data_IF_006765481989
#
_entry.id   IF_006765481989
#
_cell.length_a   1.000
_cell.length_b   1.000
_cell.length_c   1.000
_cell.angle_alpha   90.00
_cell.angle_beta   90.00
_cell.angle_gamma   90.00
#
_symmetry.space_group_name_H-M   'P 1'
#
loop_
_entity.id
_entity.type
_entity.pdbx_description
1 polymer ?
#
# COMPACT_ATOMS: atom_id res chain seq x y z
N UNK A 1 -19.19 7.33 -8.51
CA UNK A 1 -18.81 8.34 -9.52
C UNK A 1 -18.85 8.12 -10.96
N UNK A 2 -19.69 7.05 -11.77
CA UNK A 2 -20.40 7.38 -12.91
C UNK A 2 -21.35 7.39 -13.45
N UNK A 3 -22.61 7.94 -12.34
CA UNK A 3 -23.94 8.68 -12.06
C UNK A 3 -24.38 9.94 -12.37
N UNK A 4 -23.73 10.55 -13.88
CA UNK A 4 -24.12 11.28 -14.53
C UNK A 4 -23.72 12.79 -13.89
N UNK A 5 -23.53 13.61 -14.86
CA UNK A 5 -24.06 14.88 -15.16
C UNK A 5 -24.71 15.95 -13.80
N UNK A 6 -25.85 14.83 -13.37
CA UNK A 6 -26.58 15.25 -12.17
C UNK A 6 -26.31 15.47 -10.74
N UNK A 7 -24.74 14.72 -10.63
CA UNK A 7 -24.77 14.32 -8.53
C UNK A 7 -24.02 15.77 -8.95
N UNK A 8 -23.96 16.66 -7.46
CA UNK A 8 -22.61 17.74 -7.32
C UNK A 8 -21.55 17.30 -7.03
N UNK A 9 -20.87 18.08 -7.70
CA UNK A 9 -19.67 18.28 -7.34
C UNK A 9 -18.75 17.67 -6.09
N UNK A 10 -19.01 18.35 -4.61
CA UNK A 10 -19.04 17.88 -3.42
C UNK A 10 -19.37 16.39 -3.38
N UNK A 11 -20.64 15.74 -3.74
CA UNK A 11 -20.67 14.00 -3.44
C UNK A 11 -19.80 13.64 -4.19
N UNK A 12 -19.65 13.59 -5.35
CA UNK A 12 -18.54 12.85 -6.38
C UNK A 12 -17.08 12.63 -5.69
N UNK A 13 -16.32 13.75 -5.01
CA UNK A 13 -15.41 13.77 -4.71
C UNK A 13 -15.20 12.84 -3.11
N UNK A 14 -16.43 13.43 -2.10
CA UNK A 14 -16.97 12.53 -0.77
C UNK A 14 -16.93 10.81 -1.47
N UNK A 15 -17.25 10.66 -2.64
CA UNK A 15 -18.04 9.05 -2.86
C UNK A 15 -16.08 8.44 -3.29
N UNK A 16 -15.59 9.44 -4.05
CA UNK A 16 -14.13 9.21 -4.35
C UNK A 16 -13.26 8.75 -3.03
N UNK A 17 -13.54 10.15 -1.91
CA UNK A 17 -12.79 9.95 -0.73
C UNK A 17 -13.01 8.64 0.01
N UNK A 18 -13.65 8.45 0.20
CA UNK A 18 -15.00 6.94 1.09
C UNK A 18 -14.30 5.55 0.22
N UNK A 19 -14.52 5.77 -1.13
CA UNK A 19 -14.17 4.46 -2.17
C UNK A 19 -12.00 4.34 -1.64
N UNK A 20 -10.98 5.63 -1.64
CA UNK A 20 -9.91 4.97 -1.07
C UNK A 20 -9.81 5.12 -0.12
N UNK A 21 -10.77 5.52 1.05
CA UNK A 21 -10.78 4.95 2.49
C UNK A 21 -10.61 3.43 2.85
N UNK A 22 -12.28 3.09 2.02
CA UNK A 22 -11.60 1.98 1.69
C UNK A 22 -11.04 0.44 1.07
N UNK A 23 -10.19 1.00 0.10
CA UNK A 23 -8.85 1.03 -0.41
C UNK A 23 -8.03 0.78 0.22
N UNK A 24 -7.85 1.53 1.37
CA UNK A 24 -6.55 1.47 2.03
C UNK A 24 -6.10 0.61 2.85
N UNK A 25 -4.75 0.09 2.78
CA UNK A 25 -4.31 -1.18 3.37
C UNK A 25 -5.43 -2.18 3.51
N UNK A 26 -5.94 -2.47 2.49
CA UNK A 26 -7.38 -3.80 2.08
C UNK A 26 -7.16 -3.86 0.84
N UNK A 27 -6.21 -5.24 0.78
CA UNK A 27 -5.92 -5.72 -0.36
C UNK A 27 -6.97 -7.41 -0.25
N UNK A 28 -7.91 -7.38 0.24
CA UNK A 28 -9.19 -8.09 -0.29
C UNK A 28 -10.12 -7.51 -0.85
N UNK A 29 -10.28 -6.56 -0.28
CA UNK A 29 -11.59 -4.90 -0.95
C UNK A 29 -10.67 -4.99 -2.16
N UNK A 30 -9.56 -4.67 -2.29
CA UNK A 30 -8.48 -4.71 -3.78
C UNK A 30 -9.21 -5.63 -4.51
N UNK A 31 -8.88 -6.76 -4.18
CA UNK A 31 -8.91 -7.72 -4.85
C UNK A 31 -10.55 -7.87 -5.59
N UNK A 32 -11.35 -7.95 -4.62
CA UNK A 32 -12.70 -7.90 -5.24
C UNK A 32 -12.86 -7.57 -6.25
N UNK A 33 -12.79 -6.07 -6.67
CA UNK A 33 -13.17 -5.09 -7.44
C UNK A 33 -11.94 -5.25 -8.63
N UNK A 34 -10.61 -5.71 -8.33
CA UNK A 34 -9.69 -6.49 -9.63
C UNK A 34 -10.20 -7.73 -10.34
N UNK A 35 -10.60 -8.77 -9.65
CA UNK A 35 -11.74 -9.75 -10.12
C UNK A 35 -12.79 -9.18 -11.39
N UNK A 36 -13.09 -8.13 -11.13
CA UNK A 36 -14.63 -7.89 -11.50
C UNK A 36 -14.11 -7.10 -13.09
N UNK A 37 -12.73 -6.75 -13.04
CA UNK A 37 -11.97 -6.34 -14.15
C UNK A 37 -12.06 -7.32 -14.75
N UNK A 38 -11.42 -8.21 -14.74
CA UNK A 38 -10.54 -9.35 -15.44
C UNK A 38 -11.94 -10.11 -16.65
N UNK A 39 -11.64 -11.14 -17.62
CA UNK A 39 -12.81 -11.94 -18.16
C UNK A 39 -13.10 -12.86 -17.03
N UNK A 40 -14.36 -13.05 -17.12
CA UNK A 40 -14.90 -14.03 -16.57
C UNK A 40 -15.66 -15.14 -17.56
N UNK A 41 -15.96 -16.07 -16.38
CA UNK A 41 -16.15 -17.41 -17.50
C UNK A 41 -17.70 -17.43 -17.44
N UNK A 42 -18.27 -16.86 -16.42
CA UNK A 42 -19.93 -16.83 -16.22
C UNK A 42 -20.71 -15.51 -17.18
N UNK A 43 -21.58 -15.68 -17.77
CA UNK A 43 -22.49 -14.51 -18.40
C UNK A 43 -23.33 -14.29 -16.89
N UNK A 44 -22.75 -12.88 -16.23
CA UNK A 44 -23.54 -12.12 -15.52
C UNK A 44 -23.80 -10.99 -16.00
N UNK A 45 -24.86 -11.32 -17.72
CA UNK A 45 -24.60 -10.14 -18.55
C UNK A 45 -25.90 -9.50 -18.08
N UNK A 46 -26.37 -8.89 -16.82
CA UNK A 46 -27.34 -7.64 -16.54
C UNK A 46 -26.72 -6.78 -15.09
N UNK A 47 -25.38 -7.26 -14.71
CA UNK A 47 -25.23 -6.02 -13.23
C UNK A 47 -23.66 -4.98 -13.70
N UNK A 48 -23.79 -3.65 -13.71
CA UNK A 48 -22.72 -3.38 -13.94
C UNK A 48 -21.91 -3.50 -12.85
N UNK A 49 -20.74 -4.31 -12.38
CA UNK A 49 -19.59 -4.08 -11.33
C UNK A 49 -19.18 -2.99 -11.17
N UNK A 50 -18.11 -2.42 -9.95
CA UNK A 50 -18.05 -1.42 -9.38
C UNK A 50 -16.47 -1.89 -10.79
N UNK A 51 -16.04 -2.38 -10.89
CA UNK A 51 -14.82 -2.39 -11.80
C UNK A 51 -15.30 -2.14 -13.33
N UNK A 52 -16.29 -2.07 -13.33
CA UNK A 52 -17.15 -1.91 -15.01
C UNK A 52 -17.29 -0.26 -14.52
N UNK A 53 -17.98 0.28 -13.76
CA UNK A 53 -18.49 1.60 -13.57
C UNK A 53 -17.04 2.30 -13.72
N UNK A 54 -15.80 1.84 -12.89
CA UNK A 54 -14.93 2.26 -13.05
C UNK A 54 -14.03 2.62 -14.16
N UNK A 55 -13.86 1.41 -15.08
CA UNK A 55 -13.83 2.07 -16.88
C UNK A 55 -14.30 2.57 -17.32
N UNK A 56 -15.88 2.47 -17.38
CA UNK A 56 -16.94 3.80 -18.00
C UNK A 56 -16.37 4.97 -17.67
N UNK A 57 -16.43 4.85 -16.25
CA UNK A 57 -15.93 6.59 -15.73
C UNK A 57 -14.33 6.67 -16.23
N UNK A 58 -13.60 6.09 -16.36
CA UNK A 58 -12.38 6.29 -16.39
C UNK A 58 -11.99 7.13 -18.44
N UNK A 59 -13.32 6.33 -19.18
CA UNK A 59 -13.06 6.39 -20.26
C UNK A 59 -14.34 7.29 -20.50
N UNK A 60 -14.78 8.36 -19.79
CA UNK A 60 -15.57 9.57 -19.92
C UNK A 60 -15.37 10.88 -20.23
N UNK A 61 -16.08 11.48 -21.35
CA UNK A 61 -15.63 12.26 -21.72
C UNK A 61 -15.65 13.85 -20.23
N UNK A 62 -16.54 13.03 -19.25
CA UNK A 62 -16.82 14.42 -18.18
C UNK A 62 -15.77 13.89 -17.31
N UNK A 63 -15.03 15.49 -17.11
CA UNK A 63 -13.95 15.53 -16.38
C UNK A 63 -13.71 14.75 -15.15
N UNK A 64 -14.65 15.16 -14.06
CA UNK A 64 -14.96 14.62 -13.01
C UNK A 64 -14.53 13.29 -12.95
N UNK A 65 -15.66 12.44 -13.79
CA UNK A 65 -16.12 10.94 -13.96
C UNK A 65 -14.53 10.69 -14.26
N UNK A 66 -13.52 11.18 -15.43
CA UNK A 66 -12.62 10.40 -15.57
C UNK A 66 -11.92 10.76 -14.81
N UNK A 67 -11.24 11.77 -14.08
CA UNK A 67 -10.41 11.62 -13.00
C UNK A 67 -10.26 11.32 -12.03
N UNK A 68 -11.48 11.23 -11.51
CA UNK A 68 -12.41 10.55 -10.32
C UNK A 68 -11.89 8.60 -10.66
N UNK A 69 -12.55 8.42 -11.73
CA UNK A 69 -12.07 6.99 -11.48
C UNK A 69 -10.37 6.51 -12.44
N UNK A 70 -9.69 7.58 -12.78
CA UNK A 70 -8.03 7.44 -12.68
C UNK A 70 -7.33 6.74 -11.63
N UNK A 71 -8.06 8.38 -10.22
CA UNK A 71 -7.46 8.42 -9.28
C UNK A 71 -7.91 6.80 -8.42
N UNK A 72 -9.05 7.11 -8.32
CA UNK A 72 -8.86 5.40 -7.81
C UNK A 72 -9.17 3.83 -8.65
N UNK A 73 -8.67 4.12 -9.90
CA UNK A 73 -8.10 2.99 -10.43
C UNK A 73 -5.86 2.88 -9.78
N UNK A 74 -5.81 3.90 -9.47
CA UNK A 74 -4.89 4.19 -8.97
C UNK A 74 -4.56 3.60 -7.84
N UNK A 75 -5.01 4.06 -6.87
CA UNK A 75 -5.42 3.16 -5.65
C UNK A 75 -5.63 2.02 -5.14
N UNK A 76 -6.95 1.74 -6.52
CA UNK A 76 -6.48 0.12 -6.71
C UNK A 76 -5.51 -0.73 -6.54
N UNK A 77 -4.49 -0.39 -7.56
CA UNK A 77 -2.96 -1.32 -7.74
C UNK A 77 -2.24 -0.65 -6.95
N UNK A 78 -2.35 0.89 -5.90
CA UNK A 78 -1.04 0.67 -4.97
C UNK A 78 -1.24 0.34 -4.24
N UNK A 79 0.43 -0.30 -4.12
CA UNK A 79 1.70 -0.69 -3.37
C UNK A 79 0.86 -2.39 -3.24
N UNK A 80 0.42 -3.01 -4.30
CA UNK A 80 0.39 -3.95 -4.56
C UNK A 80 0.84 -4.54 -6.13
N UNK A 81 1.80 -5.41 -6.18
CA UNK A 81 2.50 -6.13 -7.82
C UNK A 81 1.40 -7.16 -8.36
N UNK A 82 0.75 -8.12 -7.61
CA UNK A 82 -0.15 -8.67 -8.33
C UNK A 82 -1.32 -8.18 -8.92
N UNK A 83 -1.96 -7.14 -8.10
CA UNK A 83 -2.82 -6.50 -9.23
C UNK A 83 -2.59 -5.54 -10.10
N UNK A 84 -1.36 -4.99 -9.79
CA UNK A 84 -0.55 -4.29 -11.21
C UNK A 84 -0.49 -5.24 -12.59
N UNK A 85 -0.14 -6.69 -12.28
CA UNK A 85 0.06 -7.23 -13.24
C UNK A 85 -1.14 -8.32 -13.65
N UNK A 86 -2.02 -8.01 -12.75
CA UNK A 86 -3.42 -8.75 -13.00
C UNK A 86 -4.62 -7.73 -14.30
N UNK A 87 -4.21 -6.40 -13.72
CA UNK A 87 -4.54 -5.41 -14.77
C UNK A 87 -4.31 -5.38 -15.87
N UNK A 88 -2.72 -5.54 -15.97
CA UNK A 88 -2.12 -5.77 -17.80
C UNK A 88 -3.25 -6.63 -18.68
N UNK A 89 -4.07 -7.63 -18.03
CA UNK A 89 -4.72 -9.21 -18.32
C UNK A 89 -6.13 -8.00 -19.03
N UNK A 90 -6.26 -7.16 -18.96
CA UNK A 90 -7.95 -6.29 -19.06
C UNK A 90 -7.71 -5.69 -20.34
N UNK A 91 -8.57 -6.44 -21.01
CA UNK A 91 -9.12 -5.99 -22.97
C UNK A 91 -10.13 -5.18 -23.25
N UNK A 92 -10.17 -4.44 -23.77
CA UNK A 92 -11.97 -4.04 -23.70
C UNK A 92 -12.20 -3.77 -25.47
N UNK A 93 -12.83 -4.26 -25.98
CA UNK A 93 -13.43 -3.88 -27.06
C UNK A 93 -14.31 -2.23 -27.45
N UNK A 94 -13.26 -2.19 -28.47
CA UNK A 94 -13.71 -0.88 -28.99
C UNK A 94 -14.17 -1.10 -30.43
N UNK A 95 -15.32 0.23 -30.19
CA UNK A 95 -16.39 -0.20 -30.99
C UNK A 95 -16.25 0.41 -32.46
N UNK A 96 -15.39 0.63 -32.85
CA UNK A 96 -15.10 1.35 -34.26
C UNK A 96 -14.21 0.60 -34.83
N UNK A 97 -15.29 -0.30 -35.83
CA UNK A 97 -14.89 -0.87 -37.07
C UNK A 97 -14.38 -1.52 -37.55
N UNK A 98 -12.96 -1.34 -37.20
CA UNK A 98 -11.61 -1.67 -37.58
C UNK A 98 -10.62 -1.96 -36.60
N UNK A 99 -10.74 -1.39 -35.41
CA UNK A 99 -9.76 -1.51 -34.85
C UNK A 99 -10.25 -2.58 -33.42
N UNK A 100 -9.32 -3.15 -33.03
CA UNK A 100 -9.43 -4.90 -32.79
C UNK A 100 -9.50 -4.58 -31.47
N UNK A 101 -9.90 -5.69 -30.46
CA UNK A 101 -9.87 -5.44 -28.40
C UNK A 101 -8.29 -4.81 -27.98
N UNK A 102 -8.55 -3.75 -27.38
CA UNK A 102 -7.19 -3.21 -26.86
C UNK A 102 -7.13 -3.41 -25.26
N UNK A 103 -5.94 -3.52 -25.30
CA UNK A 103 -5.47 -3.22 -23.46
C UNK A 103 -6.48 -2.14 -22.84
N UNK A 104 -5.89 -2.27 -21.55
CA UNK A 104 -6.07 -1.18 -20.92
C UNK A 104 -4.91 -0.13 -20.45
N UNK A 105 -3.63 -0.56 -20.77
CA UNK A 105 -2.55 0.42 -20.88
C UNK A 105 -2.59 1.00 -22.45
N UNK A 106 -2.65 0.32 -23.50
CA UNK A 106 -2.94 0.83 -24.65
C UNK A 106 -4.10 2.32 -24.97
N UNK A 107 -5.03 1.74 -24.10
CA UNK A 107 -6.43 2.92 -23.97
C UNK A 107 -5.85 4.28 -23.33
N UNK A 108 -4.74 3.89 -22.20
CA UNK A 108 -4.32 4.90 -21.44
C UNK A 108 -3.49 5.88 -22.10
N UNK A 109 -2.64 4.64 -22.93
CA UNK A 109 -1.97 5.76 -24.44
C UNK A 109 -2.77 6.57 -24.90
N UNK A 110 -3.27 5.71 -25.67
CA UNK A 110 -4.52 6.77 -26.45
C UNK A 110 -4.66 7.89 -25.96
N UNK A 111 -5.28 7.73 -24.63
CA UNK A 111 -5.93 9.22 -23.83
C UNK A 111 -4.70 9.88 -23.92
N UNK A 112 -3.88 9.83 -23.96
CA UNK A 112 -2.50 10.74 -23.40
C UNK A 112 -1.98 11.37 -24.88
N UNK A 113 -2.17 10.71 -26.35
CA UNK A 113 -2.13 11.06 -27.54
C UNK A 113 -2.74 11.87 -28.13
N UNK A 114 -4.12 11.41 -27.56
CA UNK A 114 -5.14 12.07 -28.24
C UNK A 114 -5.32 13.54 -27.58
N UNK A 115 -5.28 14.47 -28.51
CA UNK A 115 -5.03 15.75 -28.11
C UNK A 115 -6.47 16.60 -27.66
N UNK A 116 -7.87 15.78 -28.18
CA UNK A 116 -8.67 16.04 -27.35
C UNK A 116 -9.19 15.95 -26.12
N UNK A 117 -7.88 15.04 -25.38
CA UNK A 117 -8.06 14.75 -24.10
C UNK A 117 -8.18 16.29 -23.16
N UNK A 118 -8.51 15.79 -22.03
CA UNK A 118 -8.49 17.68 -21.07
C UNK A 118 -7.13 17.00 -20.51
N UNK A 119 -7.21 18.47 -19.81
CA UNK A 119 -5.86 18.05 -19.11
C UNK A 119 -6.03 17.55 -17.81
N UNK A 120 -7.39 17.48 -16.67
CA UNK A 120 -7.85 16.85 -15.97
C UNK A 120 -7.80 15.28 -16.69
N UNK A 121 -8.15 14.79 -17.63
CA UNK A 121 -7.90 12.88 -18.16
C UNK A 121 -6.41 12.62 -17.94
N UNK A 122 -5.49 13.84 -18.60
CA UNK A 122 -3.93 13.47 -18.95
C UNK A 122 -3.37 13.19 -17.66
N UNK A 123 -3.69 14.25 -16.30
CA UNK A 123 -3.11 14.20 -14.92
C UNK A 123 -3.66 12.63 -14.67
N UNK A 124 -5.17 12.29 -15.01
CA UNK A 124 -5.40 11.58 -13.99
C UNK A 124 -4.87 9.95 -14.52
N UNK A 125 -4.89 10.18 -16.06
CA UNK A 125 -3.83 8.77 -16.57
C UNK A 125 -2.35 8.81 -16.86
N UNK A 126 -2.19 9.63 -16.11
CA UNK A 126 -0.42 9.79 -16.14
C UNK A 126 -0.37 9.45 -14.39
N UNK A 127 -1.04 9.81 -13.39
CA UNK A 127 -0.97 8.87 -12.09
C UNK A 127 -1.20 7.62 -12.00
N UNK A 128 -1.91 7.37 -12.73
CA UNK A 128 -2.48 5.70 -13.10
C UNK A 128 -1.63 5.03 -13.46
N UNK A 129 -0.98 5.59 -14.53
CA UNK A 129 0.26 4.77 -15.02
C UNK A 129 1.46 4.87 -14.50
N UNK A 130 1.88 6.12 -13.82
CA UNK A 130 2.86 6.07 -12.88
C UNK A 130 3.19 5.19 -11.66
N UNK A 131 1.56 5.01 -11.04
CA UNK A 131 1.17 4.07 -10.12
C UNK A 131 1.60 2.66 -10.65
N UNK A 132 1.39 2.65 -11.72
CA UNK A 132 0.95 1.20 -12.92
C UNK A 132 2.98 1.07 -12.75
N UNK A 133 3.43 1.48 -13.05
CA UNK A 133 4.70 1.15 -13.64
C UNK A 133 5.64 1.02 -12.68
N UNK A 134 5.72 2.00 -11.03
CA UNK A 134 6.35 1.81 -10.07
C UNK A 134 6.44 0.15 -9.03
N UNK A 135 7.72 -0.14 -8.99
CA UNK A 135 7.64 -1.25 -8.62
C UNK A 135 7.40 -2.25 -9.24
N UNK A 136 6.97 -2.23 -10.40
CA UNK A 136 6.35 -4.06 -11.11
C UNK A 136 7.10 -3.33 -12.91
N UNK A 137 8.25 -4.73 -12.78
CA UNK A 137 8.94 -4.49 -14.10
C UNK A 137 8.01 -5.07 -14.99
N UNK A 138 7.13 -6.13 -15.10
CA UNK A 138 6.06 -6.36 -16.18
C UNK A 138 5.27 -5.23 -16.91
N UNK A 139 4.93 -4.10 -16.04
CA UNK A 139 4.49 -3.13 -16.28
C UNK A 139 5.10 -2.48 -17.23
N UNK A 140 6.34 -1.94 -17.00
CA UNK A 140 7.14 -1.49 -17.56
C UNK A 140 7.11 -2.14 -18.95
N UNK A 141 7.71 -2.97 -19.15
CA UNK A 141 7.60 -4.18 -20.10
C UNK A 141 6.71 -4.09 -20.97
N UNK A 142 5.69 -3.93 -20.41
CA UNK A 142 4.42 -4.27 -21.51
C UNK A 142 4.12 -2.42 -22.10
N UNK A 143 4.61 -1.39 -20.81
CA UNK A 143 4.38 -0.50 -21.68
C UNK A 143 5.36 -0.08 -22.40
N UNK A 144 6.53 -0.18 -22.67
CA UNK A 144 7.75 -0.33 -23.21
C UNK A 144 7.41 -0.39 -24.72
N UNK A 145 6.46 -1.71 -24.84
CA UNK A 145 5.88 -2.54 -26.07
C UNK A 145 4.92 -1.87 -26.95
N UNK A 146 4.20 -0.97 -26.21
CA UNK A 146 3.43 -0.21 -26.87
C UNK A 146 4.37 0.96 -27.65
N UNK A 147 3.38 1.28 -28.95
CA UNK A 147 3.82 1.39 -29.86
C UNK A 147 3.90 3.24 -29.73
N UNK A 148 4.29 3.88 -29.82
CA UNK A 148 4.58 5.15 -29.50
C UNK A 148 4.58 6.21 -28.10
N UNK A 149 4.90 5.30 -27.45
CA UNK A 149 5.05 5.52 -25.68
C UNK A 149 5.49 6.60 -25.69
N UNK A 150 7.12 5.78 -25.63
CA UNK A 150 8.26 6.03 -25.56
C UNK A 150 8.02 7.66 -26.08
N UNK A 151 8.30 7.85 -27.70
CA UNK A 151 7.51 8.66 -28.49
C UNK A 151 7.01 10.51 -28.10
N UNK A 152 5.89 9.77 -27.45
CA UNK A 152 4.83 10.61 -26.84
C UNK A 152 5.64 11.22 -25.31
N UNK A 153 6.25 10.52 -24.63
CA UNK A 153 6.95 10.73 -23.23
C UNK A 153 7.86 11.98 -23.69
N UNK A 154 9.08 11.89 -24.42
CA UNK A 154 10.17 12.24 -25.16
C UNK A 154 9.62 13.67 -25.63
N UNK A 155 8.79 13.94 -26.45
CA UNK A 155 8.03 14.79 -27.22
C UNK A 155 7.15 15.97 -26.37
N UNK A 156 6.50 15.16 -25.32
CA UNK A 156 5.90 15.81 -24.27
C UNK A 156 7.17 17.16 -23.07
N UNK A 157 8.01 16.09 -23.04
CA UNK A 157 8.86 16.37 -22.06
C UNK A 157 9.72 17.50 -22.63
N UNK A 158 10.22 17.52 -23.95
CA UNK A 158 10.74 18.59 -25.13
C UNK A 158 10.25 19.58 -25.54
N UNK A 159 8.40 19.26 -24.77
CA UNK A 159 7.98 20.79 -25.44
C UNK A 159 8.10 22.20 -24.92
N UNK A 160 8.32 22.74 -26.13
CA UNK A 160 8.69 24.30 -25.22
C UNK A 160 8.12 24.76 -24.00
N UNK A 161 9.07 25.44 -23.42
CA UNK A 161 8.77 25.94 -22.17
C UNK A 161 7.47 27.23 -22.07
N UNK A 162 5.98 26.99 -22.71
CA UNK A 162 4.90 27.74 -22.22
C UNK A 162 4.96 27.93 -20.78
N UNK A 163 4.33 28.84 -20.88
CA UNK A 163 4.54 29.96 -19.69
C UNK A 163 3.32 29.42 -19.06
N UNK A 164 2.38 28.22 -19.34
CA UNK A 164 1.43 27.24 -18.56
C UNK A 164 1.77 26.31 -17.34
N UNK A 165 1.27 26.46 -16.26
CA UNK A 165 1.62 25.66 -15.44
C UNK A 165 0.90 24.50 -15.13
N UNK A 166 0.00 24.11 -15.94
CA UNK A 166 -0.87 22.97 -16.41
C UNK A 166 -0.25 22.36 -17.25
N UNK A 167 0.87 22.52 -18.59
CA UNK A 167 1.57 21.96 -19.54
C UNK A 167 2.95 22.10 -18.90
N UNK A 168 3.17 22.94 -18.07
CA UNK A 168 4.31 22.15 -17.17
C UNK A 168 4.18 21.06 -16.43
N UNK A 169 3.20 20.76 -15.52
CA UNK A 169 2.41 19.36 -14.52
C UNK A 169 2.30 18.64 -15.56
N UNK A 170 2.35 18.28 -16.82
CA UNK A 170 2.13 17.59 -17.68
C UNK A 170 3.49 16.92 -17.79
N UNK A 171 4.70 17.84 -17.89
CA UNK A 171 5.56 17.55 -18.41
C UNK A 171 6.43 17.01 -17.21
N UNK A 172 6.18 17.59 -16.59
CA UNK A 172 7.03 16.97 -14.95
C UNK A 172 6.69 15.62 -14.78
N UNK A 173 5.54 14.97 -15.11
CA UNK A 173 4.52 13.84 -14.57
C UNK A 173 4.74 12.74 -15.83
N UNK A 174 5.68 13.65 -16.83
CA UNK A 174 5.84 12.82 -18.01
C UNK A 174 7.38 11.88 -17.97
N UNK A 175 8.03 12.76 -17.26
CA UNK A 175 9.75 12.91 -17.05
C UNK A 175 9.43 11.73 -15.63
N UNK A 176 8.59 11.84 -14.54
CA UNK A 176 8.73 10.88 -14.03
C UNK A 176 8.14 9.81 -14.38
N UNK A 177 7.31 9.10 -15.50
CA UNK A 177 6.66 7.73 -15.93
C UNK A 177 7.90 7.39 -16.60
N UNK A 178 8.39 8.30 -17.26
CA UNK A 178 10.06 7.98 -18.43
C UNK A 178 11.06 7.47 -17.50
N UNK A 179 11.24 8.31 -16.30
CA UNK A 179 11.97 7.94 -15.32
C UNK A 179 12.16 6.64 -14.57
N UNK A 180 10.39 6.26 -14.01
CA UNK A 180 9.83 4.93 -13.44
C UNK A 180 10.57 3.66 -14.89
N UNK A 181 10.11 4.27 -15.73
CA UNK A 181 10.74 2.97 -17.28
C UNK A 181 12.36 3.08 -17.02
N UNK A 182 13.26 3.59 -16.51
CA UNK A 182 14.53 3.73 -16.46
C UNK A 182 14.59 2.55 -15.25
N UNK A 183 14.12 3.08 -13.86
CA UNK A 183 14.74 2.74 -12.76
C UNK A 183 13.68 0.86 -12.53
N UNK A 184 12.53 0.43 -12.97
CA UNK A 184 11.99 -0.55 -12.99
C UNK A 184 12.34 -1.44 -14.22
N UNK A 185 13.20 -1.24 -14.81
CA UNK A 185 13.21 -1.78 -16.51
C UNK A 185 14.15 -3.51 -16.13
N UNK A 186 13.58 -4.50 -16.92
CA UNK A 186 14.43 -5.82 -16.35
C UNK A 186 15.05 -5.99 -17.51
N UNK A 187 15.15 -4.89 -18.78
CA UNK A 187 15.96 -5.02 -19.78
C UNK A 187 15.05 -6.08 -20.96
N UNK A 188 13.83 -6.88 -20.82
CA UNK A 188 13.37 -7.69 -21.59
C UNK A 188 12.79 -6.84 -22.89
N UNK A 189 12.40 -5.62 -22.92
CA UNK A 189 12.29 -5.14 -24.39
C UNK A 189 13.48 -4.25 -25.08
N UNK A 190 14.36 -5.14 -26.65
CA UNK A 190 15.40 -5.22 -26.58
C UNK A 190 15.61 -3.50 -27.72
N UNK A 191 14.57 -3.44 -27.71
CA UNK A 191 14.24 -1.76 -28.13
C UNK A 191 15.00 -0.59 -27.14
N UNK A 192 14.40 -1.07 -26.26
CA UNK A 192 14.28 0.01 -25.25
C UNK A 192 14.87 -0.79 -23.41
N UNK A 193 16.13 -0.69 -23.78
CA UNK A 193 16.80 -1.55 -22.63
C UNK A 193 17.09 -0.01 -21.74
N UNK A 194 17.31 -0.11 -20.51
CA UNK A 194 18.10 1.05 -19.59
C UNK A 194 18.94 1.64 -20.55
N UNK A 195 20.32 1.09 -20.62
CA UNK A 195 21.30 1.83 -21.54
C UNK A 195 20.57 2.59 -22.63
N UNK A 196 19.99 2.11 -23.78
CA UNK A 196 19.15 2.78 -24.70
C UNK A 196 18.35 3.67 -24.87
N UNK A 197 17.40 3.37 -23.47
CA UNK A 197 16.69 4.70 -22.49
C UNK A 197 17.04 6.15 -22.06
N UNK A 198 18.35 5.32 -21.31
CA UNK A 198 19.18 6.74 -20.80
C UNK A 198 20.28 7.51 -21.93
N UNK A 199 20.27 6.44 -22.97
CA UNK A 199 21.51 7.58 -24.53
C UNK A 199 20.27 8.26 -25.16
N UNK A 200 18.71 8.02 -24.92
CA UNK A 200 17.59 8.54 -25.77
C UNK A 200 17.53 9.66 -25.19
N UNK A 201 17.43 9.64 -23.71
CA UNK A 201 16.95 10.90 -22.40
C UNK A 201 17.97 12.05 -23.05
N UNK A 202 19.47 11.61 -22.78
CA UNK A 202 20.84 12.42 -23.26
C UNK A 202 20.83 12.59 -24.63
N UNK A 203 20.51 12.04 -25.67
CA UNK A 203 20.10 12.39 -27.10
C UNK A 203 19.48 13.91 -27.48
N UNK A 204 17.94 13.08 -26.94
CA UNK A 204 16.65 13.92 -27.03
C UNK A 204 16.52 14.83 -26.31
N UNK A 205 16.47 14.72 -25.23
CA UNK A 205 15.88 15.71 -23.88
C UNK A 205 17.59 16.28 -23.35
N UNK A 206 18.79 15.72 -23.24
CA UNK A 206 19.20 16.66 -22.52
C UNK A 206 18.99 16.22 -20.91
N UNK A 207 20.16 15.44 -20.32
CA UNK A 207 20.17 15.30 -18.39
C UNK A 207 19.28 16.13 -17.85
N UNK A 208 20.08 17.28 -18.25
CA UNK A 208 20.02 18.65 -17.37
C UNK A 208 18.53 18.84 -17.66
N UNK A 209 17.69 19.57 -18.73
CA UNK A 209 16.39 19.32 -18.78
C UNK A 209 15.59 18.35 -18.15
N UNK A 210 15.77 17.30 -18.21
CA UNK A 210 15.36 15.97 -17.56
C UNK A 210 14.93 16.16 -16.19
N UNK A 211 16.03 16.63 -15.26
CA UNK A 211 15.61 16.52 -14.19
C UNK A 211 15.51 17.92 -13.80
N UNK A 212 15.35 18.81 -14.32
CA UNK A 212 14.69 20.05 -14.28
C UNK A 212 13.11 20.04 -14.32
N UNK A 213 12.89 19.28 -15.40
CA UNK A 213 11.08 18.76 -15.18
C UNK A 213 10.63 18.17 -14.51
N UNK A 214 11.96 16.74 -14.02
CA UNK A 214 11.37 16.49 -12.61
C UNK A 214 11.45 17.10 -11.80
N UNK A 215 12.36 17.67 -11.07
CA UNK A 215 12.33 18.48 -10.06
C UNK A 215 11.22 19.67 -9.49
N UNK A 216 10.52 19.97 -11.09
CA UNK A 216 9.52 20.90 -11.13
C UNK A 216 8.31 20.61 -10.69
N UNK A 217 8.36 19.26 -9.99
CA UNK A 217 6.70 18.93 -9.52
C UNK A 217 6.79 19.20 -7.71
N UNK A 218 7.96 18.75 -7.47
CA UNK A 218 8.27 18.53 -6.03
C UNK A 218 8.55 20.46 -5.87
N UNK A 219 8.74 21.01 -6.75
CA UNK A 219 8.55 22.63 -6.54
C UNK A 219 7.11 23.46 -6.46
N UNK A 220 6.31 22.55 -6.74
CA UNK A 220 4.77 23.09 -7.27
C UNK A 220 3.97 23.40 -6.03
N UNK A 221 3.42 24.42 -6.14
CA UNK A 221 2.29 24.98 -4.74
C UNK A 221 1.61 23.49 -4.89
N UNK A 222 1.37 22.98 -6.04
CA UNK A 222 0.21 21.92 -6.21
C UNK A 222 0.24 20.83 -5.09
N UNK A 223 1.86 20.49 -5.68
CA UNK A 223 2.72 19.35 -4.53
C UNK A 223 2.51 19.98 -3.12
N UNK A 224 3.18 20.35 -2.57
CA UNK A 224 3.15 21.20 -1.24
C UNK A 224 1.85 21.23 -0.56
N UNK A 225 0.88 21.71 -1.42
CA UNK A 225 -0.89 21.43 -0.94
C UNK A 225 -1.16 20.24 -0.02
N UNK A 226 -0.68 19.21 -1.62
CA UNK A 226 -1.11 17.86 -1.59
C UNK A 226 -0.67 17.32 -0.57
N UNK A 227 0.66 17.38 -0.25
CA UNK A 227 1.32 16.48 0.88
C UNK A 227 0.96 16.38 2.22
N UNK A 228 -0.31 17.72 2.77
CA UNK A 228 -0.30 18.06 3.74
C UNK A 228 -1.37 17.39 4.73
N UNK A 229 -2.38 16.52 3.94
CA UNK A 229 -3.14 15.70 4.29
C UNK A 229 -4.07 14.82 3.62
N UNK A 230 -4.28 13.26 3.85
CA UNK A 230 -4.69 12.41 3.08
C UNK A 230 -6.28 13.11 2.63
N UNK A 231 -6.67 13.91 3.33
CA UNK A 231 -8.50 13.78 3.06
C UNK A 231 -8.34 14.55 1.35
N UNK A 232 -8.92 14.39 0.59
CA UNK A 232 -9.55 15.54 -0.73
C UNK A 232 -10.45 16.41 -0.27
N UNK A 233 -10.17 17.48 0.11
CA UNK A 233 -10.77 18.98 0.30
C UNK A 233 -10.55 20.00 -1.30
N UNK A 234 -11.77 19.11 -2.01
CA UNK A 234 -11.51 19.91 -3.68
C UNK A 234 -13.05 20.65 -3.64
N UNK A 235 -12.97 22.10 -3.89
CA UNK A 235 -14.15 23.10 -3.93
C UNK A 235 -14.85 23.38 -5.35
N UNK A 236 -13.64 23.12 -6.44
CA UNK A 236 -13.86 23.48 -7.89
C UNK A 236 -12.97 22.35 -8.67
N UNK A 237 -13.34 22.14 -9.92
CA UNK A 237 -12.65 21.49 -10.58
C UNK A 237 -11.14 21.54 -11.27
N UNK A 238 -11.04 23.01 -10.45
CA UNK A 238 -9.55 23.25 -11.12
C UNK A 238 -8.75 23.09 -10.00
N UNK A 239 -9.15 22.14 -8.55
CA UNK A 239 -8.49 22.05 -7.90
C UNK A 239 -8.05 20.40 -8.10
N UNK A 240 -8.50 19.82 -8.81
CA UNK A 240 -8.38 18.03 -9.31
C UNK A 240 -7.20 17.61 -9.73
N UNK A 241 -6.10 18.39 -9.30
CA UNK A 241 -4.84 17.96 -9.63
C UNK A 241 -3.94 16.39 -9.37
N UNK A 242 -3.35 16.61 -7.78
CA UNK A 242 -2.81 15.45 -7.40
C UNK A 242 -3.13 15.14 -6.23
N UNK A 243 -3.14 13.22 -6.06
CA UNK A 243 -3.80 12.89 -5.19
C UNK A 243 -2.43 12.83 -4.00
N UNK A 244 -2.78 12.47 -2.67
CA UNK A 244 -1.99 11.99 -1.68
C UNK A 244 -0.83 11.02 -1.68
N UNK A 245 -1.66 9.80 -1.98
CA UNK A 245 -0.79 8.93 -2.34
C UNK A 245 0.34 9.44 -3.64
N UNK A 246 -0.28 9.03 -4.52
CA UNK A 246 0.25 10.01 -5.41
C UNK A 246 1.81 10.52 -5.22
N UNK A 247 1.05 11.69 -4.34
CA UNK A 247 2.54 12.44 -3.88
C UNK A 247 3.65 12.15 -3.32
N UNK A 248 2.93 10.68 -1.86
CA UNK A 248 3.83 10.01 -1.42
C UNK A 248 4.78 9.27 -2.31
N UNK A 249 4.63 8.68 -3.53
CA UNK A 249 5.10 7.66 -4.30
C UNK A 249 5.91 8.64 -4.96
N UNK A 250 5.97 9.70 -5.53
CA UNK A 250 6.42 10.56 -6.41
C UNK A 250 7.83 11.45 -5.32
N UNK A 251 7.60 11.28 -4.07
CA UNK A 251 8.23 11.40 -3.01
C UNK A 251 9.47 10.58 -2.70
N UNK A 252 9.27 9.26 -2.62
CA UNK A 252 10.13 8.38 -2.72
C UNK A 252 11.12 7.75 -3.79
N UNK A 253 10.68 8.34 -5.22
CA UNK A 253 11.01 7.63 -5.95
C UNK A 253 11.79 8.68 -6.46
N UNK A 254 11.35 10.04 -6.49
CA UNK A 254 11.97 11.16 -7.12
C UNK A 254 13.64 11.11 -7.33
N UNK A 255 13.90 11.16 -5.78
CA UNK A 255 15.48 10.67 -5.67
C UNK A 255 16.67 9.56 -6.26
N UNK A 256 15.31 8.21 -6.40
CA UNK A 256 16.05 7.29 -7.43
C UNK A 256 16.22 7.42 -8.12
N UNK A 257 15.01 7.85 -9.41
CA UNK A 257 15.61 8.58 -10.79
C UNK A 257 16.56 9.73 -11.05
N UNK A 258 17.03 10.08 -10.08
CA UNK A 258 17.91 11.14 -10.34
C UNK A 258 18.93 10.58 -10.07
N UNK A 259 19.72 10.18 -9.32
CA UNK A 259 20.72 8.64 -8.82
C UNK A 259 21.22 7.99 -9.85
N UNK A 260 20.19 7.29 -10.33
CA UNK A 260 20.26 6.51 -11.81
C UNK A 260 20.82 7.34 -13.08
N UNK A 261 20.66 8.75 -12.67
CA UNK A 261 21.00 9.32 -14.28
C UNK A 261 22.25 10.05 -14.35
N UNK A 262 22.83 10.48 -12.84
CA UNK A 262 23.99 10.93 -12.21
C UNK A 262 24.97 9.60 -11.96
N UNK A 263 25.00 8.92 -11.52
CA UNK A 263 25.66 8.22 -10.64
C UNK A 263 26.84 7.30 -11.99
N UNK A 264 25.70 6.99 -13.61
CA UNK A 264 26.25 6.78 -14.70
C UNK A 264 26.81 7.83 -15.42
N UNK A 265 27.05 9.02 -15.36
CA UNK A 265 27.63 9.93 -16.39
C UNK A 265 29.16 9.83 -15.10
N UNK A 266 29.56 10.14 -14.18
CA UNK A 266 30.58 9.34 -13.31
C UNK A 266 31.21 8.25 -14.24
N UNK A 267 30.89 7.11 -14.30
CA UNK A 267 31.00 6.14 -15.27
C UNK A 267 31.85 6.27 -16.07
N UNK A 268 31.27 7.21 -17.12
CA UNK A 268 31.22 7.43 -18.42
C UNK A 268 32.41 8.49 -18.27
N UNK A 269 32.88 9.18 -17.74
CA UNK A 269 33.76 10.22 -17.70
C UNK A 269 35.40 9.59 -16.63
N UNK A 270 35.51 8.63 -16.40
CA UNK A 270 36.55 8.20 -15.53
C UNK A 270 37.50 7.84 -16.66
N UNK A 271 37.82 8.38 -17.46
CA UNK A 271 39.09 8.30 -18.43
C UNK A 271 40.48 9.86 -17.94
N UNK A 272 39.95 10.78 -16.74
CA UNK A 272 40.73 11.42 -16.77
C UNK A 272 40.20 12.16 -15.39
N UNK A 273 41.16 11.38 -14.39
CA UNK A 273 42.33 12.23 -13.41
C UNK A 273 41.72 13.22 -11.93
N UNK A 274 40.84 12.40 -11.53
CA UNK A 274 40.67 12.37 -10.07
C UNK A 274 40.43 11.08 -9.29
N UNK A 275 41.14 10.83 -8.19
CA UNK A 275 41.58 10.04 -7.55
C UNK A 275 40.44 9.51 -6.32
N UNK A 276 40.71 8.25 -5.53
CA UNK A 276 40.04 7.10 -4.79
C UNK A 276 39.94 7.81 -3.67
N UNK A 277 39.53 8.84 -3.46
CA UNK A 277 38.89 9.47 -2.73
C UNK A 277 37.35 9.75 -2.48
N UNK A 278 36.59 9.27 -3.49
CA UNK A 278 34.92 9.76 -3.33
C UNK A 278 34.74 7.77 -3.00
N UNK A 279 35.30 6.74 -3.39
CA UNK A 279 35.05 5.13 -3.46
C UNK A 279 34.85 5.34 -1.55
N UNK A 280 35.83 5.85 -1.02
CA UNK A 280 36.25 5.51 0.35
C UNK A 280 35.26 5.88 1.42
N UNK A 281 35.01 6.84 0.88
CA UNK A 281 33.41 7.75 1.37
C UNK A 281 32.40 7.46 1.40
N UNK A 282 31.47 6.68 0.52
CA UNK A 282 30.65 5.86 0.31
C UNK A 282 30.59 4.88 0.69
N UNK A 283 32.04 4.09 1.02
CA UNK A 283 32.26 2.71 1.60
C UNK A 283 32.10 2.84 3.05
N UNK A 284 32.60 4.02 3.61
CA UNK A 284 32.42 4.42 5.20
C UNK A 284 31.51 4.55 5.54
N UNK A 285 30.28 5.39 4.44
CA UNK A 285 29.00 5.70 5.17
C UNK A 285 28.11 4.65 4.91
N UNK A 286 28.13 3.89 3.34
CA UNK A 286 27.61 2.61 3.92
C UNK A 286 27.09 1.58 4.72
N UNK A 287 28.55 1.45 5.35
CA UNK A 287 29.23 0.33 6.10
C UNK A 287 28.75 0.58 7.70
N UNK A 288 29.30 2.37 7.66
CA UNK A 288 28.66 2.69 9.27
C UNK A 288 26.76 2.91 9.74
N UNK A 289 26.19 2.57 8.08
CA UNK A 289 24.74 2.77 8.40
C UNK A 289 24.38 1.31 7.91
N UNK A 290 25.16 0.37 7.08
CA UNK A 290 24.59 -1.25 7.76
C UNK A 290 24.85 -1.97 8.98
N UNK A 291 26.06 -1.23 10.05
CA UNK A 291 26.36 -1.28 11.23
C UNK A 291 25.26 -0.84 12.24
N UNK A 292 24.77 0.18 11.86
CA UNK A 292 23.63 0.83 12.89
C UNK A 292 22.27 0.03 12.49
N UNK A 293 22.34 -0.47 10.87
CA UNK A 293 21.06 -1.33 10.97
C UNK A 293 21.35 -2.69 11.67
N UNK A 294 22.34 -3.68 11.31
CA UNK A 294 22.59 -4.52 12.33
C UNK A 294 22.42 -4.28 13.56
N UNK A 295 23.07 -3.65 14.27
CA UNK A 295 22.21 -3.12 15.70
C UNK A 295 21.65 -2.97 15.85
N UNK A 296 20.60 -2.48 15.05
CA UNK A 296 19.18 -1.84 15.53
C UNK A 296 18.36 -3.32 15.53
N UNK A 297 18.65 -4.09 14.31
CA UNK A 297 17.89 -5.69 14.24
C UNK A 297 18.33 -6.16 15.63
N UNK A 298 19.16 -6.25 15.83
CA UNK A 298 20.18 -6.93 17.22
C UNK A 298 19.63 -6.46 17.87
N UNK A 299 18.74 -5.79 18.78
CA UNK A 299 18.20 -4.77 20.14
C UNK A 299 16.93 -5.05 19.44
N UNK A 300 16.45 -5.37 17.92
CA UNK A 300 14.77 -5.44 17.84
C UNK A 300 14.97 -7.12 18.36
N UNK A 301 15.74 -7.89 17.96
CA UNK A 301 15.85 -9.17 18.31
C UNK A 301 16.39 -9.59 20.05
N UNK A 302 16.90 -8.93 20.72
CA UNK A 302 16.82 -9.07 21.84
C UNK A 302 15.37 -8.69 22.59
N UNK A 303 14.82 -7.68 22.29
CA UNK A 303 13.41 -7.51 23.13
C UNK A 303 12.50 -8.21 22.51
N UNK A 304 12.20 -9.09 21.35
CA UNK A 304 11.96 -9.77 20.44
C UNK A 304 11.39 -11.10 22.04
N UNK A 305 12.83 -11.33 22.43
CA UNK A 305 13.13 -12.58 22.81
C UNK A 305 13.05 -12.58 24.75
N UNK A 306 13.34 -11.21 24.74
CA UNK A 306 12.45 -10.46 26.59
C UNK A 306 11.09 -10.68 25.94
N UNK A 307 10.66 -10.00 25.41
CA UNK A 307 9.21 -10.82 24.97
C UNK A 307 8.37 -11.69 24.95
N UNK A 308 9.19 -12.48 24.66
CA UNK A 308 8.63 -13.77 24.21
C UNK A 308 9.25 -15.06 26.17
N UNK A 309 10.25 -14.49 26.65
CA UNK A 309 10.41 -14.93 27.91
C UNK A 309 9.44 -14.29 28.69
N UNK A 310 8.82 -13.42 28.72
CA UNK A 310 7.99 -12.75 29.44
C UNK A 310 6.57 -13.22 29.13
N UNK A 311 5.92 -13.72 28.13
CA UNK A 311 4.99 -14.15 27.66
C UNK A 311 5.20 -15.56 28.27
N UNK A 312 5.79 -16.39 27.95
CA UNK A 312 6.34 -17.60 28.59
C UNK A 312 6.00 -17.52 30.52
N UNK A 313 6.69 -17.02 30.77
CA UNK A 313 6.39 -16.36 32.21
C UNK A 313 5.02 -16.50 32.49
N UNK A 314 4.15 -15.66 31.90
CA UNK A 314 2.84 -14.94 32.09
C UNK A 314 1.69 -16.29 31.80
N UNK A 315 2.22 -16.85 31.11
CA UNK A 315 1.51 -18.48 30.58
C UNK A 315 2.03 -18.98 31.95
N UNK A 316 2.65 -19.57 32.09
CA UNK A 316 3.12 -20.80 33.14
C UNK A 316 2.20 -19.95 34.86
N UNK A 317 2.39 -18.58 34.94
CA UNK A 317 1.49 -17.96 36.26
C UNK A 317 -0.14 -18.36 35.91
N UNK A 318 -0.35 -18.13 34.69
CA UNK A 318 -1.87 -18.07 34.16
C UNK A 318 -2.23 -19.65 34.60
N UNK A 319 -1.85 -20.57 34.79
CA UNK A 319 -2.03 -22.08 34.34
C UNK A 319 -1.79 -22.76 36.20
N UNK A 320 -0.63 -21.94 36.51
CA UNK A 320 -0.93 -22.03 38.22
C UNK A 320 -2.06 -21.34 38.92
N UNK A 321 -2.54 -20.09 38.64
CA UNK A 321 -3.63 -19.68 39.15
C UNK A 321 -5.05 -20.55 38.66
N UNK A 322 -4.64 -20.68 37.65
CA UNK A 322 -6.10 -21.26 36.76
C UNK A 322 -6.24 -23.10 37.90
N UNK A 323 -5.25 -23.58 38.09
CA UNK A 323 -5.30 -24.86 39.14
C UNK A 323 -5.34 -24.18 40.21
N UNK A 324 -5.10 -23.16 41.11
CA UNK A 324 -5.54 -22.90 42.48
C UNK A 324 -7.11 -22.48 42.24
N UNK A 325 -7.50 -22.07 41.20
CA UNK A 325 -9.02 -21.79 40.89
C UNK A 325 -10.17 -22.59 41.36
N UNK A 326 -9.37 -23.90 40.61
CA UNK A 326 -10.13 -25.28 40.55
C UNK A 326 -9.97 -26.18 41.94
N UNK A 327 -8.65 -25.72 42.40
CA UNK A 327 -8.60 -26.44 43.99
C UNK A 327 -10.03 -25.68 45.34
N UNK A 328 -9.45 -24.61 44.97
CA UNK A 328 -10.82 -23.75 45.49
C UNK A 328 -12.10 -23.92 45.22
N UNK A 329 -12.79 -24.30 44.00
CA UNK A 329 -13.68 -24.39 43.92
C UNK A 329 -14.39 -25.88 44.04
N UNK A 330 -13.55 -26.72 44.36
CA UNK A 330 -14.08 -28.06 44.82
C UNK A 330 -13.54 -27.67 46.44
N UNK A 331 -13.05 -27.32 47.22
CA UNK A 331 -12.81 -26.81 48.65
C UNK A 331 -14.16 -26.17 48.78
N UNK A 332 -15.14 -25.28 48.21
CA UNK A 332 -15.93 -24.54 48.42
C UNK A 332 -17.00 -25.21 48.36
N UNK A 333 -17.02 -26.54 47.16
CA UNK A 333 -18.26 -27.54 46.89
C UNK A 333 -18.28 -28.08 48.41
N UNK A 334 -16.97 -28.98 48.66
CA UNK A 334 -17.47 -29.78 49.90
C UNK A 334 -17.55 -29.21 51.08
N UNK A 335 -17.55 -27.55 51.47
CA UNK A 335 -17.67 -27.59 52.48
C UNK A 335 -19.20 -26.94 52.61
N UNK A 336 -19.75 -26.42 51.27
CA UNK A 336 -21.30 -26.08 50.55
C UNK A 336 -22.02 -28.05 51.20
N UNK A 337 -21.28 -28.67 50.48
CA UNK A 337 -22.00 -30.39 51.36
C UNK A 337 -21.94 -30.77 52.45
N UNK A 338 -20.78 -30.66 53.33
CA UNK A 338 -20.85 -30.83 54.32
C UNK A 338 -21.88 -29.61 55.45
N UNK A 339 -22.38 -28.13 54.93
CA UNK A 339 -23.08 -27.68 55.02
C UNK A 339 -24.29 -27.88 55.41
N UNK A 340 -24.78 -28.35 53.69
CA UNK A 340 -26.00 -29.08 53.64
C UNK A 340 -26.38 -30.10 54.39
N UNK A 341 -25.14 -31.13 54.80
CA UNK A 341 -25.14 -32.65 55.88
C UNK A 341 -25.90 -31.96 57.06
N UNK A 342 -24.92 -31.05 57.96
CA UNK A 342 -24.96 -30.74 59.14
C UNK A 342 -26.41 -30.09 59.37
N UNK A 343 -26.86 -29.31 58.40
CA UNK A 343 -28.57 -28.15 58.13
C UNK A 343 -29.27 -29.63 57.96
N UNK A 344 -29.11 -30.99 57.65
CA UNK A 344 -30.26 -32.20 57.43
C UNK A 344 -29.80 -32.84 58.77
N UNK A 345 -28.70 -33.05 59.20
CA UNK A 345 -28.01 -33.68 60.22
C UNK A 345 -28.72 -33.06 61.89
N UNK A 346 -28.73 -32.26 62.33
CA UNK A 346 -29.05 -31.73 63.64
C UNK A 346 -29.79 -30.25 64.37
N UNK A 347 -30.69 -30.50 65.46
CA UNK A 347 -30.42 -29.73 65.93
C UNK A 347 -29.21 -28.80 67.10
N UNK A 348 -28.51 -28.28 66.12
CA UNK A 348 -27.75 -27.74 67.42
C UNK A 348 -27.44 -25.59 66.86
N UNK A 349 -26.90 -25.56 67.64
CA UNK A 349 -27.03 -24.00 68.49
C UNK A 349 -26.32 -23.05 67.52
N UNK A 350 -26.61 -21.86 67.91
CA UNK A 350 -26.62 -20.70 66.67
C UNK A 350 -25.17 -20.80 66.64
N UNK A 351 -24.29 -20.44 67.46
CA UNK A 351 -22.83 -19.72 66.89
C UNK A 351 -22.00 -21.01 66.23
N UNK A 352 -22.32 -22.17 65.94
CA UNK A 352 -21.59 -23.25 65.16
C UNK A 352 -21.62 -22.72 63.22
N UNK A 353 -23.23 -21.95 62.98
CA UNK A 353 -23.76 -21.59 62.03
C UNK A 353 -23.24 -20.63 61.51
N UNK A 354 -22.82 -19.76 62.10
CA UNK A 354 -22.36 -18.23 62.07
C UNK A 354 -21.36 -18.19 61.71
N UNK A 355 -20.14 -19.01 62.18
CA UNK A 355 -18.59 -19.43 61.65
C UNK A 355 -18.62 -19.85 60.69
N UNK A 356 -18.90 -21.39 60.49
CA UNK A 356 -19.56 -21.22 59.01
C UNK A 356 -19.60 -20.64 58.13
N UNK A 357 -21.00 -20.30 58.07
CA UNK A 357 -21.61 -19.00 57.15
C UNK A 357 -20.56 -17.94 56.87
N UNK A 358 -19.91 -17.76 57.51
CA UNK A 358 -18.86 -16.27 57.90
C UNK A 358 -17.47 -16.73 56.94
N UNK A 359 -17.24 -18.19 56.96
CA UNK A 359 -15.79 -18.86 55.97
C UNK A 359 -16.42 -18.80 54.90
N UNK A 360 -17.21 -19.34 54.71
CA UNK A 360 -18.15 -19.56 52.87
C UNK A 360 -18.27 -18.07 52.44
N UNK A 361 -18.48 -17.13 52.86
CA UNK A 361 -18.44 -15.74 52.00
C UNK A 361 -17.19 -15.55 52.47
N UNK A 362 -16.16 -15.37 53.20
CA UNK A 362 -14.51 -15.15 52.57
C UNK A 362 -14.34 -15.83 51.72
N UNK A 363 -14.42 -17.48 51.68
CA UNK A 363 -13.91 -17.93 50.36
C UNK A 363 -14.44 -17.60 49.06
N UNK A 364 -16.11 -17.30 49.09
CA UNK A 364 -16.52 -17.38 47.70
C UNK A 364 -16.21 -15.50 47.50
N UNK A 365 -15.41 -14.45 48.41
CA UNK A 365 -14.91 -13.31 47.85
C UNK A 365 -13.92 -13.39 46.85
N UNK A 366 -12.78 -14.77 47.94
CA UNK A 366 -11.40 -14.87 47.18
C UNK A 366 -11.33 -14.82 45.69
N UNK A 367 -12.89 -16.27 45.57
CA UNK A 367 -12.75 -16.70 44.91
C UNK A 367 -13.73 -15.36 43.36
N UNK A 368 -14.50 -14.65 43.77
CA UNK A 368 -14.41 -13.28 43.03
C UNK A 368 -13.18 -12.43 42.37
N UNK A 369 -12.58 -12.49 43.72
CA UNK A 369 -11.09 -11.56 43.32
C UNK A 369 -10.30 -12.50 42.82
N UNK A 370 -10.06 -13.62 42.63
CA UNK A 370 -9.23 -14.41 41.66
C UNK A 370 -9.95 -14.85 40.25
N UNK A 371 -11.43 -14.85 39.92
CA UNK A 371 -12.22 -14.42 38.97
C UNK A 371 -11.99 -13.22 37.98
N UNK A 372 -11.75 -12.11 38.56
CA UNK A 372 -11.87 -10.84 38.22
C UNK A 372 -10.38 -11.05 37.25
N UNK A 373 -9.69 -11.34 38.37
CA UNK A 373 -8.11 -11.41 37.97
C UNK A 373 -7.39 -12.05 36.82
N UNK A 374 -8.17 -13.07 36.99
CA UNK A 374 -7.71 -14.26 35.67
C UNK A 374 -8.76 -13.14 34.12
N UNK A 375 -9.71 -12.85 34.24
CA UNK A 375 -10.50 -12.29 33.37
C UNK A 375 -9.50 -10.86 33.04
N UNK A 376 -9.12 -10.25 33.74
CA UNK A 376 -8.09 -9.28 33.35
C UNK A 376 -6.88 -9.23 32.77
N UNK A 377 -6.12 -10.47 33.29
CA UNK A 377 -5.31 -11.14 32.24
C UNK A 377 -5.46 -11.61 30.93
N UNK A 378 -6.76 -12.16 31.16
CA UNK A 378 -7.01 -12.89 30.09
C UNK A 378 -7.58 -11.93 28.41
N UNK A 379 -7.77 -10.82 29.22
CA UNK A 379 -8.26 -10.16 28.03
C UNK A 379 -6.73 -9.40 27.76
N UNK A 380 -5.93 -9.03 28.58
CA UNK A 380 -4.20 -8.47 28.35
C UNK A 380 -3.78 -9.48 27.67
N UNK A 381 -4.14 -10.43 27.71
CA UNK A 381 -3.21 -11.79 26.52
C UNK A 381 -4.11 -11.54 25.49
N UNK A 382 -5.58 -11.70 25.15
CA UNK A 382 -6.22 -11.22 24.21
C UNK A 382 -5.80 -9.77 23.02
N UNK A 383 -5.09 -9.08 24.34
CA UNK A 383 -4.99 -7.71 23.76
C UNK A 383 -3.75 -7.93 22.57
N UNK A 384 -2.87 -8.25 23.82
CA UNK A 384 -1.07 -8.92 22.75
C UNK A 384 -0.65 -9.52 21.48
N UNK A 385 -2.18 -10.18 21.28
CA UNK A 385 -2.39 -11.69 20.44
C UNK A 385 -1.87 -10.38 18.79
N UNK A 386 -2.20 -9.04 18.65
CA UNK A 386 -1.65 -9.08 17.09
C UNK A 386 -0.05 -8.98 16.24
N UNK A 387 0.65 -10.29 17.19
CA UNK A 387 1.98 -10.38 16.56
C UNK A 387 2.19 -12.03 16.20
N UNK A 388 1.58 -13.07 16.94
CA UNK A 388 1.37 -14.23 15.88
C UNK A 388 1.29 -14.36 14.54
N UNK A 389 -0.01 -14.06 14.77
CA UNK A 389 -0.48 -13.98 12.93
C UNK A 389 0.36 -13.81 11.95
N UNK A 390 1.05 -12.45 12.25
CA UNK A 390 2.33 -12.02 11.57
C UNK A 390 3.28 -13.02 11.58
N UNK A 391 3.65 -13.91 12.15
CA UNK A 391 4.60 -14.65 12.10
C UNK A 391 4.51 -15.98 11.48
N UNK A 392 3.32 -16.56 11.48
CA UNK A 392 3.07 -17.48 10.43
C UNK A 392 2.90 -17.48 9.19
N UNK A 393 2.53 -16.19 8.55
CA UNK A 393 3.11 -15.73 7.38
C UNK A 393 4.58 -15.51 6.96
N UNK A 394 5.23 -15.02 7.89
CA UNK A 394 7.11 -14.83 8.17
C UNK A 394 7.56 -16.26 7.67
N UNK A 395 7.35 -17.77 8.25
CA UNK A 395 7.59 -18.44 8.32
C UNK A 395 7.20 -19.54 7.17
N UNK A 396 5.78 -19.69 6.26
CA UNK A 396 5.80 -20.10 5.38
C UNK A 396 6.63 -19.77 3.84
N UNK A 397 7.33 -18.90 3.53
CA UNK A 397 8.18 -18.04 2.85
C UNK A 397 9.91 -18.52 2.92
N UNK A 398 10.27 -18.81 4.26
CA UNK A 398 11.69 -19.81 4.44
C UNK A 398 11.81 -21.20 3.91
N UNK A 399 10.65 -21.99 4.03
CA UNK A 399 10.09 -23.36 3.94
C UNK A 399 10.59 -23.79 2.30
N UNK A 400 10.28 -23.01 1.55
CA UNK A 400 10.52 -23.31 -0.13
C UNK A 400 11.93 -22.87 -0.89
N UNK A 401 12.27 -21.81 0.08
CA UNK A 401 13.92 -21.97 -0.29
C UNK A 401 14.57 -22.83 -0.08
N UNK A 402 14.05 -24.22 0.62
CA UNK A 402 15.36 -25.51 0.64
C UNK A 402 15.42 -26.63 0.25
N UNK A 403 14.64 -26.83 -0.70
CA UNK A 403 13.91 -27.96 -2.13
C UNK A 403 14.37 -27.46 -3.32
N UNK A 404 15.45 -26.32 -3.73
CA UNK A 404 16.26 -26.19 -5.10
C UNK A 404 17.76 -26.39 -4.74
N UNK A 405 18.12 -27.33 -4.33
CA UNK A 405 19.48 -27.70 -4.66
C UNK A 405 19.47 -29.31 -6.27
#
# INVERSE_FOLDING_TARGET
>A
MVAGEKQSFPLRISILYCLQCYLYKNDLGKSLIVQTLLPQTENVANQYTLGHLLIIGYLSKDNVASWCSGIALAHLIADNQQFKEAILKVVLAVDQAQAGAKTLMEISTDLLANSSSSFHTRVAVLIFLCTWLSNCSLAVQTFLSIQNSISYLISQICGQLVADDREILIQSLCSFALGLCLVFNNNQTPSYTTESLERLINKRIGIDLFQEKLETLSKSEYYSKTLQKPQLKLSKTNDMILDYEFARLYKALEGSITRMLTSRQMNSTENSLIGPLSTNLYEQQTSTMMTHYHDLIRKQDQQINTYKQQEKQFIDESQIYKKKMLDLEQKLQEVKDQYSLLKISTKQGPDTHNELATICEQQRRELEYLRSFVTQHQQHYNSTQPIENGIEHLNFNNTENHNMQ
#
